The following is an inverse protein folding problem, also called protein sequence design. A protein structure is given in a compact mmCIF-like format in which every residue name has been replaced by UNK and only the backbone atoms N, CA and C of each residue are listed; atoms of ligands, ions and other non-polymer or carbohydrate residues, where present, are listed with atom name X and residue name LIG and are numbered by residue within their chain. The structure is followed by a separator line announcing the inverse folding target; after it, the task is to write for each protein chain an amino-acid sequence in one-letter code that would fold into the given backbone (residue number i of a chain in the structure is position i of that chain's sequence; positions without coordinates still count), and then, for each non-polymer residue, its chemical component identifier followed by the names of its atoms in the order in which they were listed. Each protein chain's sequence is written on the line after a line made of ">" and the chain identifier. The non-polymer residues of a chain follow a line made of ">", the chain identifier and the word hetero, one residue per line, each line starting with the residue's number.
data_IF_679022974967
#
_entry.id   IF_679022974967
#
_cell.length_a   1.000
_cell.length_b   1.000
_cell.length_c   1.000
_cell.angle_alpha   90.00
_cell.angle_beta   90.00
_cell.angle_gamma   90.00
#
_symmetry.space_group_name_H-M   'P 1'
#
loop_
_entity.id
_entity.type
_entity.pdbx_description
1 polymer ?
#
# COMPACT_ATOMS: atom_id res chain seq x y z
N UNK A 1 51.41 5.35 14.76
CA UNK A 1 50.62 4.06 14.82
C UNK A 1 49.72 4.17 15.42
N UNK A 2 49.18 4.60 16.30
CA UNK A 2 48.08 4.70 17.13
C UNK A 2 46.81 6.21 16.84
N UNK A 3 47.29 6.99 16.21
CA UNK A 3 46.09 8.11 15.46
C UNK A 3 45.61 7.60 14.00
N UNK A 4 46.55 6.29 13.32
CA UNK A 4 45.40 6.19 12.25
C UNK A 4 44.84 4.97 12.53
N UNK A 5 45.02 3.99 13.84
CA UNK A 5 43.47 2.85 14.51
C UNK A 5 42.68 3.91 14.93
N UNK A 6 42.86 4.67 15.34
CA UNK A 6 41.55 5.30 15.86
C UNK A 6 41.10 5.81 15.13
N UNK A 7 41.35 6.98 13.88
CA UNK A 7 40.71 7.40 12.96
C UNK A 7 40.22 6.41 11.56
N UNK A 8 40.78 5.05 11.63
CA UNK A 8 40.08 3.89 11.02
C UNK A 8 39.06 3.38 12.01
N UNK A 9 39.14 3.47 13.76
CA UNK A 9 37.85 2.85 14.15
C UNK A 9 36.73 3.89 14.58
N UNK A 10 37.12 5.63 14.26
CA UNK A 10 36.15 5.92 14.14
C UNK A 10 35.18 6.12 12.77
N UNK A 11 36.10 6.26 11.35
CA UNK A 11 35.30 5.26 10.51
C UNK A 11 34.43 4.59 10.13
N UNK A 12 34.77 3.26 11.22
CA UNK A 12 34.05 2.22 11.32
C UNK A 12 33.44 1.99 12.22
N UNK A 13 32.88 3.23 13.18
CA UNK A 13 31.86 3.79 14.24
C UNK A 13 30.58 4.32 13.09
N UNK A 14 30.82 4.72 12.45
CA UNK A 14 30.10 6.42 11.89
C UNK A 14 29.51 5.78 10.57
N UNK A 15 30.36 4.33 10.15
CA UNK A 15 29.64 3.09 9.06
C UNK A 15 28.35 2.63 9.44
N UNK A 16 28.50 1.72 10.68
CA UNK A 16 27.55 1.46 11.48
C UNK A 16 26.56 1.87 12.12
N UNK A 17 26.56 2.87 12.46
CA UNK A 17 25.20 4.24 12.88
C UNK A 17 23.95 4.37 12.24
N UNK A 18 24.32 3.84 10.58
CA UNK A 18 23.52 4.62 9.47
C UNK A 18 22.23 3.35 8.66
N UNK A 19 21.97 2.11 9.47
CA UNK A 19 21.10 1.40 9.07
C UNK A 19 20.23 1.21 9.95
N UNK A 20 19.74 1.84 11.19
CA UNK A 20 18.28 1.54 11.91
C UNK A 20 16.70 2.27 11.21
N UNK A 21 17.37 2.88 9.78
CA UNK A 21 16.21 2.96 8.82
C UNK A 21 15.06 1.58 8.66
N UNK A 22 14.12 1.35 9.18
CA UNK A 22 13.45 0.15 8.75
C UNK A 22 13.69 0.60 7.45
N UNK A 23 14.03 -1.15 6.64
CA UNK A 23 14.14 -1.14 5.47
C UNK A 23 13.18 -1.69 4.93
N UNK A 24 12.12 -0.92 4.77
CA UNK A 24 10.97 -1.16 3.55
C UNK A 24 11.88 -1.76 2.32
N UNK A 25 11.77 -3.14 2.02
CA UNK A 25 11.96 -4.13 0.94
C UNK A 25 11.17 -3.03 -0.13
N UNK A 26 11.71 -2.12 -0.84
CA UNK A 26 10.74 -1.41 -1.49
C UNK A 26 10.94 -1.84 -3.04
N UNK A 27 10.62 -2.88 -3.27
CA UNK A 27 10.69 -3.53 -4.65
C UNK A 27 10.58 -2.09 -5.43
N UNK A 28 11.72 -2.10 -6.30
CA UNK A 28 11.23 -0.85 -7.35
C UNK A 28 10.90 -1.10 -8.72
N UNK A 29 10.49 -2.30 -8.79
CA UNK A 29 9.49 -3.19 -9.88
C UNK A 29 7.83 -2.76 -9.07
N UNK A 30 7.31 -2.55 -8.26
CA UNK A 30 5.96 -2.52 -7.89
C UNK A 30 5.69 -1.28 -8.01
N UNK A 31 4.86 -0.26 -9.42
CA UNK A 31 4.20 0.40 -9.37
C UNK A 31 3.41 0.80 -7.85
N UNK A 32 3.26 2.10 -7.58
CA UNK A 32 2.69 2.48 -6.22
C UNK A 32 1.56 2.91 -6.27
N UNK A 33 0.94 1.83 -5.23
CA UNK A 33 -0.75 1.95 -5.37
C UNK A 33 -1.30 3.46 -5.46
N UNK A 34 -2.69 2.79 -6.07
CA UNK A 34 -3.57 4.29 -6.49
C UNK A 34 -3.42 4.47 -5.06
N UNK A 35 -3.52 6.35 -4.98
CA UNK A 35 -3.85 7.03 -3.80
C UNK A 35 -4.35 6.82 -2.92
N UNK A 36 -5.99 6.18 -3.28
CA UNK A 36 -7.13 5.91 -2.44
C UNK A 36 -6.83 4.95 -1.62
N UNK A 37 -6.12 3.89 -2.62
CA UNK A 37 -6.05 2.48 -1.55
C UNK A 37 -4.90 2.95 -0.32
N UNK A 38 -3.57 3.88 -0.56
CA UNK A 38 -2.67 4.08 0.33
C UNK A 38 -3.62 4.63 1.66
N UNK A 39 -4.36 5.54 1.04
CA UNK A 39 -5.36 6.56 2.32
C UNK A 39 -6.04 5.25 3.11
N UNK A 40 -6.62 4.56 2.31
CA UNK A 40 -7.83 3.44 2.86
C UNK A 40 -7.17 2.66 3.84
N UNK A 41 -5.40 1.97 3.37
CA UNK A 41 -4.41 0.93 4.08
C UNK A 41 -4.32 2.10 5.85
N UNK A 42 -3.78 3.23 5.51
CA UNK A 42 -3.59 4.35 6.42
C UNK A 42 -4.93 3.86 7.78
N UNK A 43 -5.99 4.74 7.18
CA UNK A 43 -7.04 4.27 7.45
C UNK A 43 -7.56 3.42 8.70
N UNK A 44 -7.40 2.28 7.83
CA UNK A 44 -7.46 1.03 8.12
C UNK A 44 -6.87 0.55 9.55
N UNK A 45 -5.41 0.78 9.19
CA UNK A 45 -4.68 0.59 10.27
C UNK A 45 -4.75 1.30 11.64
N UNK A 46 -5.37 2.27 11.88
CA UNK A 46 -6.33 3.09 12.84
C UNK A 46 -6.87 1.82 13.53
N UNK A 47 -7.45 1.82 13.10
CA UNK A 47 -8.88 1.11 13.50
C UNK A 47 -8.56 0.05 14.73
N UNK A 48 -9.52 -0.38 15.24
CA UNK A 48 -9.73 -1.02 16.84
C UNK A 48 -9.13 -2.44 16.38
N UNK A 49 -8.72 -3.28 17.05
CA UNK A 49 -8.15 -4.39 16.99
C UNK A 49 -9.34 -5.67 16.12
N UNK A 50 -10.36 -5.56 16.72
CA UNK A 50 -11.68 -6.22 16.15
C UNK A 50 -12.22 -5.37 14.79
N UNK A 51 -12.27 -4.55 14.53
CA UNK A 51 -12.41 -3.85 13.38
C UNK A 51 -11.44 -4.46 11.80
N UNK A 52 -10.16 -4.71 12.11
CA UNK A 52 -8.76 -4.99 11.42
C UNK A 52 -9.53 -5.85 10.84
N UNK A 53 -9.38 -6.36 9.52
CA UNK A 53 -9.12 -7.46 9.10
C UNK A 53 -8.35 -8.66 8.86
N UNK A 54 -8.98 -9.65 9.72
CA UNK A 54 -7.79 -10.59 9.79
C UNK A 54 -6.58 -11.28 8.83
N UNK A 55 -7.93 -11.28 7.47
CA UNK A 55 -7.24 -11.97 6.51
C UNK A 55 -5.93 -11.78 6.04
N UNK A 56 -5.31 -10.58 6.18
CA UNK A 56 -4.34 -10.09 5.50
C UNK A 56 -2.85 -10.04 6.62
N UNK A 57 -3.37 -10.59 8.16
CA UNK A 57 -2.59 -10.69 8.89
C UNK A 57 -1.92 -11.73 8.66
N UNK A 58 -2.13 -13.39 8.01
CA UNK A 58 -1.36 -14.27 7.91
C UNK A 58 -0.39 -13.93 6.34
N UNK A 59 0.84 -13.90 6.67
CA UNK A 59 1.50 -13.33 5.17
C UNK A 59 1.81 -14.71 4.12
N UNK A 60 1.36 -15.66 4.68
CA UNK A 60 0.91 -16.54 3.47
C UNK A 60 -0.35 -16.60 2.71
N UNK A 61 -1.85 -16.24 2.98
CA UNK A 61 -2.30 -15.58 2.55
C UNK A 61 -2.18 -14.31 1.46
N UNK A 62 -1.61 -13.52 2.19
CA UNK A 62 -1.45 -12.22 1.52
C UNK A 62 -0.33 -12.46 0.35
N UNK A 63 0.74 -13.32 0.08
CA UNK A 63 1.42 -13.65 -0.76
C UNK A 63 1.10 -14.94 -1.87
N UNK A 64 -0.51 -15.54 -1.48
CA UNK A 64 -0.71 -16.40 -2.53
C UNK A 64 -2.14 -15.56 -3.00
N UNK A 65 -2.63 -14.37 -3.23
CA UNK A 65 -2.87 -13.48 -3.74
C UNK A 65 -2.59 -13.00 -4.12
N UNK A 66 -1.29 -12.02 -3.92
CA UNK A 66 -0.18 -11.18 -4.72
C UNK A 66 0.33 -11.92 -6.15
N UNK A 67 0.61 -12.89 -6.36
CA UNK A 67 0.61 -13.58 -7.49
C UNK A 67 -0.44 -14.12 -8.44
N UNK A 68 0.06 -13.93 -10.41
CA UNK A 68 -1.26 -14.21 -10.98
C UNK A 68 -1.39 -15.60 -10.96
N UNK A 69 -2.73 -15.74 -11.52
CA UNK A 69 -3.62 -17.20 -11.63
C UNK A 69 -3.32 -17.30 -12.86
N UNK A 70 -2.92 -18.55 -13.77
CA UNK A 70 -3.49 -19.06 -14.72
C UNK A 70 -4.57 -19.33 -15.15
N UNK A 71 -5.78 -19.14 -14.34
CA UNK A 71 -7.12 -19.21 -14.18
C UNK A 71 -7.77 -18.37 -14.22
N UNK A 72 -7.12 -16.70 -13.71
CA UNK A 72 -8.20 -15.13 -14.38
C UNK A 72 -7.10 -14.39 -13.62
N UNK A 73 -7.51 -13.55 -13.97
CA UNK A 73 -7.42 -12.06 -13.32
C UNK A 73 -7.39 -12.22 -11.48
N UNK A 74 -6.69 -12.25 -10.46
CA UNK A 74 -6.42 -12.26 -9.37
C UNK A 74 -6.77 -10.45 -8.76
N UNK A 75 -6.32 -10.78 -7.49
CA UNK A 75 -6.37 -9.46 -6.43
C UNK A 75 -5.22 -8.64 -7.07
N UNK A 76 -4.96 -8.04 -8.43
CA UNK A 76 -4.00 -7.06 -8.89
C UNK A 76 -3.91 -5.81 -7.87
N UNK A 77 -2.99 -4.83 -7.82
CA UNK A 77 -2.92 -3.99 -7.14
C UNK A 77 -3.67 -2.95 -7.67
N UNK A 78 -4.54 -2.19 -7.63
CA UNK A 78 -4.63 -1.44 -8.13
C UNK A 78 -4.11 -0.35 -8.94
N UNK A 79 -3.95 0.07 -10.10
CA UNK A 79 -3.18 1.15 -10.46
C UNK A 79 -3.90 2.47 -10.74
N UNK A 80 -4.76 1.90 -11.71
CA UNK A 80 -5.73 3.04 -12.20
C UNK A 80 -7.07 2.30 -11.35
N UNK A 81 -8.36 3.61 -11.33
CA UNK A 81 -9.72 3.06 -11.06
C UNK A 81 -10.53 3.49 -12.20
N UNK A 82 -11.13 2.75 -12.52
CA UNK A 82 -11.92 3.49 -13.77
C UNK A 82 -12.94 3.72 -13.40
N UNK A 83 -13.26 3.77 -12.20
CA UNK A 83 -14.91 4.15 -11.48
C UNK A 83 -14.45 5.71 -11.51
N UNK A 84 -13.47 6.15 -10.81
CA UNK A 84 -13.10 7.41 -11.45
C UNK A 84 -13.01 8.48 -12.47
N UNK A 85 -12.58 7.96 -13.93
CA UNK A 85 -12.79 7.84 -15.04
C UNK A 85 -14.78 8.70 -15.53
N UNK A 86 -15.64 8.06 -14.57
CA UNK A 86 -16.99 8.45 -14.05
C UNK A 86 -17.26 9.66 -13.46
N UNK A 87 -17.88 10.56 -14.49
CA UNK A 87 -18.31 11.78 -13.72
C UNK A 87 -19.60 11.98 -13.30
N UNK A 88 -19.26 12.45 -11.82
CA UNK A 88 -20.56 12.46 -10.56
C UNK A 88 -22.01 12.96 -10.68
N UNK A 89 -21.64 12.91 -12.12
CA UNK A 89 -23.00 14.01 -12.36
C UNK A 89 -24.08 12.88 -13.20
N UNK A 90 -22.71 12.13 -13.78
CA UNK A 90 -23.32 10.73 -14.92
C UNK A 90 -24.02 9.86 -13.63
N UNK A 91 -23.03 9.46 -12.61
CA UNK A 91 -23.41 8.70 -11.94
C UNK A 91 -24.92 9.01 -11.03
N UNK A 92 -24.85 10.44 -10.88
CA UNK A 92 -26.12 10.65 -10.53
C UNK A 92 -27.47 10.78 -11.39
N UNK A 93 -27.18 11.34 -12.30
CA UNK A 93 -28.25 11.06 -13.57
C UNK A 93 -28.86 9.36 -13.81
N UNK A 94 -28.40 8.63 -13.61
CA UNK A 94 -28.38 7.09 -13.37
C UNK A 94 -29.10 6.81 -12.76
N UNK A 95 -28.85 7.02 -11.14
CA UNK A 95 -29.53 6.69 -10.41
C UNK A 95 -30.49 7.63 -9.93
N UNK A 96 -31.29 8.60 -10.68
CA UNK A 96 -32.22 9.50 -10.59
C UNK A 96 -33.16 9.00 -11.44
N UNK A 97 -32.75 8.11 -12.75
CA UNK A 97 -33.79 7.91 -13.51
C UNK A 97 -33.88 6.45 -13.05
N UNK A 98 -33.32 5.58 -12.53
CA UNK A 98 -33.39 4.29 -12.00
C UNK A 98 -34.48 4.19 -10.54
N UNK A 99 -34.53 6.00 -10.01
CA UNK A 99 -35.83 6.23 -9.17
C UNK A 99 -34.66 6.03 -7.61
N UNK A 100 -33.27 5.61 -7.86
CA UNK A 100 -33.01 5.41 -6.20
C UNK A 100 -32.27 6.52 -5.96
N UNK A 101 -32.16 7.83 -7.04
CA UNK A 101 -31.59 9.47 -6.05
C UNK A 101 -32.73 10.56 -6.15
N UNK A 102 -33.21 10.93 -5.54
CA UNK A 102 -34.23 12.02 -5.20
C UNK A 102 -33.37 13.35 -5.16
N UNK A 103 -34.03 13.93 -5.85
CA UNK A 103 -33.89 15.32 -5.13
C UNK A 103 -34.56 15.87 -3.72
N UNK A 104 -33.74 16.21 -3.35
CA UNK A 104 -34.10 16.36 -1.99
C UNK A 104 -34.52 18.16 -2.19
#
# INVERSE_FOLDING_TARGET
>A
MGIFVYAVAFLLALVGSGFAAPQFIANPETPYAHPAVLINSHMESQLPEELRNPFYKNPRIANSLAKESWFGNKEMQVIEREAEKIPREKIFSVLHNAGLARRK
#
